data_IF_560580105851
#
_entry.id   IF_560580105851
#
_cell.length_a   1.000
_cell.length_b   1.000
_cell.length_c   1.000
_cell.angle_alpha   90.00
_cell.angle_beta   90.00
_cell.angle_gamma   90.00
#
_symmetry.space_group_name_H-M   'P 1'
#
loop_
_entity.id
_entity.type
_entity.pdbx_description
1 polymer ?
#
# COMPACT_ATOMS: atom_id res chain seq x y z
N UNK A 1 47.74 -12.21 -0.78
CA UNK A 1 46.50 -11.17 -1.53
C UNK A 1 45.89 -10.71 -0.93
N UNK A 2 46.26 -9.24 -1.54
CA UNK A 2 45.94 -8.17 -1.02
C UNK A 2 45.60 -6.92 -2.27
N UNK A 3 44.11 -6.42 -2.23
CA UNK A 3 43.91 -5.68 -3.04
C UNK A 3 42.91 -4.91 -2.27
N UNK A 4 43.08 -4.71 -1.19
CA UNK A 4 41.79 -3.60 -0.48
C UNK A 4 41.94 -2.49 -0.02
N UNK A 5 43.54 -1.68 -0.70
CA UNK A 5 43.82 -0.41 -0.62
C UNK A 5 42.71 0.46 -0.72
N UNK A 6 42.98 0.59 -1.86
CA UNK A 6 42.10 0.91 -2.85
C UNK A 6 40.41 1.47 -2.76
N UNK A 7 39.99 0.35 -2.62
CA UNK A 7 38.81 -0.01 -1.96
C UNK A 7 38.44 1.11 -0.78
N UNK A 8 39.32 1.15 0.40
CA UNK A 8 38.99 1.67 1.61
C UNK A 8 39.15 3.67 1.14
N UNK A 9 40.20 3.51 0.30
CA UNK A 9 40.07 5.28 0.00
C UNK A 9 39.15 5.57 -1.19
N UNK A 10 38.85 4.91 -1.66
CA UNK A 10 37.55 5.07 -2.41
C UNK A 10 36.67 5.62 -1.82
N UNK A 11 36.24 4.92 -0.65
CA UNK A 11 35.07 4.93 0.64
C UNK A 11 35.56 6.35 1.49
N UNK A 12 36.93 6.36 1.65
CA UNK A 12 37.20 7.78 2.50
C UNK A 12 37.27 8.73 1.90
N UNK A 13 37.38 9.00 1.00
CA UNK A 13 36.95 10.15 -0.31
C UNK A 13 35.33 10.66 -0.75
N UNK A 14 34.76 9.50 -0.79
CA UNK A 14 33.58 9.61 -1.17
C UNK A 14 32.79 10.06 0.55
N UNK A 15 33.01 9.46 1.32
CA UNK A 15 32.90 10.02 2.66
C UNK A 15 32.92 12.04 3.12
N UNK A 16 34.29 12.04 2.65
CA UNK A 16 34.69 13.12 2.74
C UNK A 16 33.87 13.95 1.64
N UNK A 17 33.36 13.99 0.85
CA UNK A 17 32.25 14.59 -0.64
C UNK A 17 31.19 14.42 0.36
N UNK A 18 30.52 13.71 0.84
CA UNK A 18 29.21 13.62 1.54
C UNK A 18 29.01 14.69 2.98
N UNK A 19 30.25 14.45 3.13
CA UNK A 19 30.66 15.99 4.97
C UNK A 19 30.70 17.14 4.21
N UNK A 20 31.40 17.46 2.69
CA UNK A 20 31.59 18.54 2.51
C UNK A 20 30.38 19.12 2.15
N UNK A 21 29.52 18.58 1.37
CA UNK A 21 28.01 18.59 0.55
C UNK A 21 27.33 18.97 1.94
N UNK A 22 27.16 18.17 3.75
CA UNK A 22 26.30 18.59 4.23
C UNK A 22 26.87 19.56 4.95
N UNK A 23 28.14 20.01 5.05
CA UNK A 23 28.52 21.44 5.63
C UNK A 23 27.77 22.36 4.88
N UNK A 24 28.28 22.57 3.28
CA UNK A 24 27.75 23.74 2.47
C UNK A 24 26.57 23.73 2.52
N UNK A 25 25.41 23.04 2.85
CA UNK A 25 24.17 22.69 2.26
C UNK A 25 23.07 23.09 3.54
N UNK A 26 21.88 23.47 3.16
CA UNK A 26 20.99 23.64 4.28
C UNK A 26 20.27 22.13 4.91
N UNK A 27 20.27 22.58 6.00
CA UNK A 27 19.33 21.11 6.57
C UNK A 27 18.04 21.02 6.06
N UNK A 28 18.11 19.40 5.22
CA UNK A 28 17.23 18.93 4.89
C UNK A 28 17.25 19.02 3.23
N UNK A 29 18.44 19.61 2.80
CA UNK A 29 18.70 19.48 1.23
C UNK A 29 18.54 17.81 0.68
N UNK A 30 18.01 18.13 -0.39
CA UNK A 30 18.39 16.43 -1.25
C UNK A 30 19.12 16.87 -1.45
N UNK A 31 19.96 14.70 -1.48
CA UNK A 31 21.50 14.43 -1.82
C UNK A 31 21.57 14.40 -3.62
N UNK A 32 22.23 15.45 -3.82
CA UNK A 32 22.61 15.24 -5.55
C UNK A 32 23.26 14.17 -5.57
N UNK A 33 22.52 13.72 -7.16
CA UNK A 33 22.24 12.16 -7.95
C UNK A 33 24.05 12.06 -7.99
N UNK A 34 25.02 13.07 -8.49
CA UNK A 34 26.60 11.95 -8.40
C UNK A 34 26.86 11.33 -6.98
N UNK A 35 26.47 12.32 -5.96
CA UNK A 35 26.85 11.38 -4.64
C UNK A 35 25.92 10.20 -4.66
N UNK A 36 25.18 9.91 -5.22
CA UNK A 36 24.29 8.46 -5.33
C UNK A 36 24.44 7.76 -5.86
N UNK A 37 25.19 8.51 -7.16
CA UNK A 37 25.73 7.35 -7.92
C UNK A 37 27.26 6.61 -7.31
N UNK A 38 27.97 7.36 -6.51
CA UNK A 38 29.04 7.14 -6.26
C UNK A 38 28.30 6.37 -4.93
N UNK A 39 27.52 6.14 -4.49
CA UNK A 39 26.97 5.49 -3.03
C UNK A 39 26.61 4.01 -3.65
N UNK A 40 25.91 4.18 -4.39
CA UNK A 40 25.17 2.80 -5.29
C UNK A 40 26.45 2.19 -5.74
N UNK A 41 27.70 2.67 -6.33
CA UNK A 41 28.81 2.03 -7.25
C UNK A 41 29.61 1.68 -6.07
N UNK A 42 30.32 2.13 -4.89
CA UNK A 42 30.61 1.51 -3.55
C UNK A 42 29.64 0.30 -3.28
N UNK A 43 28.34 0.38 -2.70
CA UNK A 43 27.55 -0.36 -2.43
C UNK A 43 27.37 -1.70 -3.13
N UNK A 44 27.51 -1.46 -4.38
CA UNK A 44 27.70 -2.73 -5.12
C UNK A 44 28.69 -3.56 -4.82
N UNK A 45 30.10 -3.14 -4.54
CA UNK A 45 31.38 -3.07 -4.52
C UNK A 45 31.75 -4.08 -2.96
N UNK A 46 31.05 -3.53 -2.24
CA UNK A 46 31.42 -3.39 -0.87
C UNK A 46 29.97 -4.28 0.28
N UNK A 47 29.03 -3.72 -0.35
CA UNK A 47 27.65 -4.11 0.21
C UNK A 47 27.15 -3.21 0.71
N UNK A 48 25.82 -2.62 1.07
CA UNK A 48 25.05 -2.24 0.90
C UNK A 48 25.09 -1.22 2.82
N UNK A 49 24.87 -2.51 3.64
CA UNK A 49 25.54 -2.18 5.26
C UNK A 49 26.37 -1.69 5.55
N UNK A 50 27.55 -1.93 5.03
CA UNK A 50 28.93 -1.42 5.32
C UNK A 50 29.02 0.24 4.54
N UNK A 51 28.49 0.84 3.41
CA UNK A 51 28.84 1.73 2.73
C UNK A 51 27.28 3.02 3.30
N UNK A 52 26.29 2.61 4.09
CA UNK A 52 25.44 2.86 4.04
C UNK A 52 25.69 3.65 5.19
N UNK A 53 26.58 2.56 6.45
CA UNK A 53 27.03 2.90 7.79
C UNK A 53 27.90 3.95 7.82
N UNK A 54 28.87 3.75 6.89
CA UNK A 54 30.20 4.82 6.38
C UNK A 54 29.60 6.13 5.73
N UNK A 55 29.06 6.04 5.16
CA UNK A 55 28.61 7.43 4.22
C UNK A 55 27.24 8.05 5.41
N UNK A 56 26.91 7.46 6.33
CA UNK A 56 25.95 7.69 7.05
C UNK A 56 24.22 8.03 6.31
N UNK A 57 23.83 7.53 5.55
CA UNK A 57 23.22 7.40 4.31
C UNK A 57 22.16 6.27 4.98
N UNK A 58 20.88 6.39 4.94
CA UNK A 58 19.43 5.40 5.04
C UNK A 58 19.66 4.50 3.95
N UNK A 59 19.64 3.24 4.73
CA UNK A 59 20.37 1.87 4.39
C UNK A 59 18.72 1.59 3.17
N UNK A 60 17.72 1.77 3.56
CA UNK A 60 16.35 1.26 2.72
C UNK A 60 16.26 2.27 1.03
N UNK A 61 16.84 3.66 1.33
CA UNK A 61 17.00 4.67 0.37
C UNK A 61 18.69 3.80 -0.44
N UNK A 62 19.56 3.54 0.27
CA UNK A 62 20.42 3.08 -0.48
C UNK A 62 19.78 1.90 -1.67
N UNK A 63 19.92 0.74 -0.73
CA UNK A 63 19.04 -0.79 -1.03
C UNK A 63 18.64 -0.26 -2.00
N UNK A 64 17.51 0.42 -1.88
CA UNK A 64 16.45 0.77 -3.22
C UNK A 64 16.76 1.53 -4.82
N UNK A 65 18.14 2.54 -4.83
CA UNK A 65 18.28 2.49 -5.26
C UNK A 65 19.44 1.53 -6.08
N UNK A 66 20.12 0.62 -5.49
CA UNK A 66 21.23 -0.28 -6.14
C UNK A 66 20.22 -1.32 -6.65
N UNK A 67 18.77 -1.75 -5.94
CA UNK A 67 18.03 -2.36 -6.94
C UNK A 67 17.58 -1.54 -8.21
N UNK A 68 17.02 -0.45 -7.98
CA UNK A 68 16.56 0.10 -9.37
C UNK A 68 17.43 0.05 -10.54
N UNK A 69 18.83 0.25 -10.20
CA UNK A 69 19.78 0.02 -11.10
C UNK A 69 20.34 -1.13 -11.80
N UNK A 70 19.86 -2.29 -10.93
CA UNK A 70 20.03 -3.68 -11.43
C UNK A 70 19.33 -4.36 -12.38
N UNK A 71 17.66 -3.84 -11.96
CA UNK A 71 16.43 -3.93 -12.58
C UNK A 71 16.47 -3.89 -14.07
N UNK A 72 16.25 -4.53 -14.71
CA UNK A 72 16.14 -4.29 -16.14
C UNK A 72 15.25 -2.81 -16.15
N UNK A 73 16.06 -2.16 -16.89
CA UNK A 73 15.05 -1.07 -17.62
C UNK A 73 13.67 -1.29 -17.73
N UNK A 74 12.80 -0.41 -17.13
CA UNK A 74 11.27 -0.82 -17.39
C UNK A 74 10.89 -0.78 -18.57
N UNK A 75 10.29 -2.14 -19.18
CA UNK A 75 9.86 -2.36 -20.66
C UNK A 75 8.79 -1.77 -20.52
N UNK A 76 8.81 -0.84 -21.12
CA UNK A 76 7.25 0.41 -21.52
C UNK A 76 6.10 -0.88 -22.31
N UNK A 77 5.85 -0.71 -20.49
CA UNK A 77 4.58 -1.81 -20.85
C UNK A 77 3.29 -0.92 -21.23
N UNK A 78 3.46 -0.54 -23.01
CA UNK A 78 2.46 0.47 -23.80
C UNK A 78 1.28 -0.26 -23.37
N UNK A 79 0.67 -1.29 -22.46
CA UNK A 79 -0.68 -1.34 -21.97
C UNK A 79 -0.88 -0.34 -20.62
N UNK A 80 -2.00 0.13 -20.68
CA UNK A 80 -2.47 0.75 -19.08
C UNK A 80 -2.42 -0.44 -18.59
N UNK A 81 -2.45 -0.08 -16.77
CA UNK A 81 -2.70 -2.08 -16.00
C UNK A 81 -3.90 -2.29 -16.28
N UNK A 82 -4.29 -3.42 -16.62
CA UNK A 82 -4.58 -3.76 -17.03
C UNK A 82 -6.07 -4.22 -15.42
N UNK A 83 -6.93 -3.54 -15.44
CA UNK A 83 -7.95 -3.93 -14.29
C UNK A 83 -8.46 -5.89 -14.46
N UNK A 84 -7.88 -6.36 -13.40
CA UNK A 84 -8.57 -7.77 -13.20
C UNK A 84 -9.27 -7.62 -12.62
N UNK A 85 -10.28 -7.45 -12.82
CA UNK A 85 -12.03 -7.88 -12.07
C UNK A 85 -12.09 -9.49 -11.14
N UNK A 86 -11.19 -9.65 -10.10
CA UNK A 86 -11.42 -10.61 -9.36
C UNK A 86 -12.73 -10.81 -9.22
N UNK A 87 -13.43 -11.29 -9.18
CA UNK A 87 -14.61 -12.13 -8.64
C UNK A 87 -14.02 -12.59 -7.82
N UNK A 88 -13.96 -12.30 -6.26
CA UNK A 88 -13.93 -12.64 -5.14
C UNK A 88 -15.13 -13.15 -5.22
N UNK A 89 -15.61 -14.69 -4.57
CA UNK A 89 -17.36 -15.38 -4.42
C UNK A 89 -17.18 -15.10 -3.37
N UNK A 90 -17.47 -13.90 -2.53
CA UNK A 90 -18.25 -13.53 -1.25
C UNK A 90 -19.10 -13.51 -1.43
N UNK A 91 -20.06 -14.21 -0.62
CA UNK A 91 -21.87 -14.20 -0.82
C UNK A 91 -21.80 -12.39 -0.39
N UNK A 92 -23.11 -11.68 -0.96
CA UNK A 92 -23.63 -10.53 -1.45
C UNK A 92 -23.68 -10.18 -0.14
N UNK A 93 -22.65 -9.42 0.68
CA UNK A 93 -22.96 -8.51 2.08
C UNK A 93 -23.30 -7.16 1.17
N UNK A 94 -24.62 -7.63 0.82
CA UNK A 94 -25.50 -6.25 1.31
C UNK A 94 -25.82 -6.07 2.49
N UNK A 95 -26.20 -4.71 3.16
CA UNK A 95 -26.30 -4.18 4.56
C UNK A 95 -27.62 -5.05 4.84
N UNK A 96 -27.35 -5.72 6.00
CA UNK A 96 -28.89 -6.00 6.22
C UNK A 96 -30.12 -5.48 6.48
N UNK A 97 -31.18 -5.49 5.91
CA UNK A 97 -31.87 -4.59 5.64
C UNK A 97 -33.01 -4.76 6.11
N UNK A 98 -33.86 -4.12 7.05
CA UNK A 98 -34.60 -4.37 8.04
C UNK A 98 -35.90 -3.45 7.75
N UNK A 99 -37.13 -3.79 7.94
CA UNK A 99 -38.92 -3.05 7.91
C UNK A 99 -38.97 -3.33 9.08
N UNK A 100 -39.66 -2.03 9.58
CA UNK A 100 -40.46 -1.87 10.40
C UNK A 100 -41.89 -1.41 10.26
N UNK A 101 -42.93 -2.28 10.61
CA UNK A 101 -44.56 -1.58 10.37
C UNK A 101 -45.03 -1.36 11.74
N UNK A 102 -45.99 -0.26 12.17
CA UNK A 102 -46.57 0.22 13.28
C UNK A 102 -47.56 0.50 13.02
N UNK A 103 -48.56 0.21 14.03
CA UNK A 103 -50.17 1.06 13.90
C UNK A 103 -50.48 2.07 14.97
N UNK A 104 -50.97 2.88 14.94
CA UNK A 104 -51.80 3.60 16.31
C UNK A 104 -52.57 2.76 17.23
N UNK A 105 -53.08 1.60 16.95
CA UNK A 105 -53.13 0.44 17.83
C UNK A 105 -52.60 -0.42 18.62
N UNK A 106 -50.98 -0.09 18.46
CA UNK A 106 -49.95 -0.75 18.63
C UNK A 106 -49.49 -2.08 18.33
N UNK A 107 -49.96 -2.60 17.61
CA UNK A 107 -49.25 -3.86 16.34
C UNK A 107 -47.69 -3.15 15.80
N UNK A 108 -47.24 -4.33 15.74
CA UNK A 108 -45.62 -4.09 15.40
C UNK A 108 -45.07 -5.40 14.76
N UNK A 109 -44.66 -4.92 13.31
CA UNK A 109 -44.24 -5.99 12.28
C UNK A 109 -42.93 -5.83 12.28
N UNK A 110 -41.78 -6.58 12.47
CA UNK A 110 -40.49 -6.40 12.04
C UNK A 110 -39.86 -7.30 11.17
N UNK A 111 -39.42 -7.61 9.88
CA UNK A 111 -38.66 -7.99 9.27
C UNK A 111 -37.37 -7.86 8.65
N UNK A 112 -36.88 -9.14 9.09
CA UNK A 112 -35.08 -8.61 8.69
C UNK A 112 -34.35 -9.44 7.48
N UNK A 113 -33.92 -9.04 6.31
CA UNK A 113 -33.33 -10.33 5.81
C UNK A 113 -31.74 -9.23 5.36
N UNK A 114 -31.13 -10.55 4.33
CA UNK A 114 -29.97 -10.01 4.03
C UNK A 114 -29.89 -9.99 2.20
N UNK A 115 -29.40 -9.16 1.77
CA UNK A 115 -29.53 -9.80 0.38
C UNK A 115 -30.79 -8.54 -0.94
N UNK A 116 -30.70 -8.50 -2.20
CA UNK A 116 -31.15 -7.30 -2.89
C UNK A 116 -32.81 -7.94 -3.17
N UNK A 117 -33.69 -8.82 -2.30
CA UNK A 117 -34.82 -9.01 -2.84
C UNK A 117 -35.91 -8.28 -2.17
N UNK A 118 -35.93 -6.96 -2.94
CA UNK A 118 -36.72 -5.59 -2.14
C UNK A 118 -38.46 -5.88 -2.34
N UNK A 119 -38.61 -6.62 -3.72
CA UNK A 119 -40.23 -7.19 -4.15
C UNK A 119 -40.59 -7.67 -3.40
N UNK A 120 -40.68 -9.19 -2.86
CA UNK A 120 -40.95 -10.09 -2.67
C UNK A 120 -41.16 -9.78 -1.17
N UNK A 121 -40.28 -9.00 -0.13
CA UNK A 121 -40.29 -8.80 0.92
C UNK A 121 -41.63 -7.56 1.09
N UNK A 122 -41.57 -6.54 0.06
CA UNK A 122 -43.37 -5.95 0.53
C UNK A 122 -44.38 -6.84 0.49
N UNK A 123 -44.46 -7.77 -0.25
CA UNK A 123 -45.36 -8.72 -0.42
C UNK A 123 -45.72 -9.71 0.78
N UNK A 124 -44.37 -9.97 1.17
CA UNK A 124 -44.92 -10.84 2.07
C UNK A 124 -45.04 -9.94 3.51
N UNK A 125 -44.84 -8.77 3.59
CA UNK A 125 -44.64 -7.71 4.69
C UNK A 125 -46.65 -7.31 4.88
N UNK A 126 -46.66 -6.80 3.82
CA UNK A 126 -47.88 -6.64 3.64
C UNK A 126 -49.29 -7.28 3.64
N UNK A 127 -48.80 -8.83 3.41
CA UNK A 127 -49.72 -10.44 3.80
C UNK A 127 -49.63 -10.44 5.29
N UNK A 128 -48.62 -10.30 5.40
CA UNK A 128 -48.40 -10.49 7.35
C UNK A 128 -48.96 -9.32 7.85
N UNK A 129 -49.05 -8.40 7.78
CA UNK A 129 -49.61 -7.28 7.83
C UNK A 129 -51.07 -7.30 8.19
N UNK A 130 -51.78 -7.20 6.96
CA UNK A 130 -52.95 -7.67 7.00
C UNK A 130 -53.51 -9.21 7.06
N UNK A 131 -53.01 -9.85 7.68
CA UNK A 131 -53.06 -11.11 8.77
C UNK A 131 -54.11 -10.61 10.04
N UNK A 132 -55.42 -10.82 10.09
CA UNK A 132 -55.67 -11.15 11.62
C UNK A 132 -55.30 -11.38 12.51
N UNK A 133 -54.84 -10.95 13.85
CA UNK A 133 -53.84 -11.41 14.80
C UNK A 133 -54.85 -13.07 14.98
N UNK A 134 -54.07 -14.07 15.05
CA UNK A 134 -54.62 -15.03 15.26
C UNK A 134 -55.12 -15.32 17.00
N UNK A 135 -56.87 -15.52 17.26
CA UNK A 135 -57.09 -15.20 18.55
C UNK A 135 -57.19 -16.87 18.71
N UNK A 136 -56.10 -16.96 19.46
CA UNK A 136 -55.56 -18.14 20.83
C UNK A 136 -57.19 -17.46 22.09
#
# INVERSE_FOLDING_TARGET
MSLSLPAAADLAQTAAAFAHWRNTTSQGARIPAELWSRAVELAARHGVSKVAATLRLDYAGLKRRLTARTAPPPVPTTAPPAFVEMMLGLPPSGPGCVLTLSDARGRSLRIEWTGTATGEVATVARSLWEAAPCSL
#
